data_IF_478123699246
#
_entry.id   IF_478123699246
#
_cell.length_a   1.000
_cell.length_b   1.000
_cell.length_c   1.000
_cell.angle_alpha   90.00
_cell.angle_beta   90.00
_cell.angle_gamma   90.00
#
_symmetry.space_group_name_H-M   'P 1'
#
loop_
_entity.id
_entity.type
_entity.pdbx_description
1 polymer ?
#
# COMPACT_ATOMS: atom_id res chain seq x y z
N UNK A 1 1.26 17.12 -5.10
CA UNK A 1 0.44 16.08 -4.73
C UNK A 1 0.38 14.81 -5.51
N UNK A 2 0.86 13.89 -4.94
CA UNK A 2 1.81 12.70 -5.43
C UNK A 2 -0.14 12.44 -6.36
N UNK A 3 0.88 11.64 -7.35
CA UNK A 3 0.47 11.04 -8.83
C UNK A 3 -0.76 9.47 -8.25
N UNK A 4 -0.64 9.09 -7.17
CA UNK A 4 -1.44 7.93 -6.97
C UNK A 4 -2.39 8.28 -5.69
N UNK A 5 -1.79 9.56 -4.88
CA UNK A 5 -2.76 9.79 -4.22
C UNK A 5 -4.50 8.90 -4.07
N UNK A 6 -5.21 8.98 -5.16
CA UNK A 6 -6.38 8.45 -4.97
C UNK A 6 -6.63 6.99 -5.19
N UNK A 7 -5.63 6.12 -4.68
CA UNK A 7 -5.32 4.62 -4.55
C UNK A 7 -5.40 4.56 -2.64
N UNK A 8 -4.36 5.21 -2.08
CA UNK A 8 -4.60 5.67 -1.00
C UNK A 8 -6.05 6.01 -0.09
N UNK A 9 -6.70 7.33 -0.91
CA UNK A 9 -8.46 7.54 -0.19
C UNK A 9 -9.59 6.71 -0.65
N UNK A 10 -9.32 6.01 -1.86
CA UNK A 10 -10.38 4.45 -2.04
C UNK A 10 -9.58 3.68 -1.21
N UNK A 11 -8.42 3.30 -0.18
CA UNK A 11 -8.58 2.29 0.62
C UNK A 11 -9.14 3.04 1.83
N UNK A 12 -8.95 4.53 2.53
CA UNK A 12 -9.23 4.58 3.14
C UNK A 12 -10.89 5.27 3.45
N UNK A 13 -11.34 5.34 1.96
CA UNK A 13 -12.91 5.15 1.82
C UNK A 13 -13.45 4.25 2.21
N UNK A 14 -12.95 2.63 1.66
CA UNK A 14 -13.26 2.00 2.13
C UNK A 14 -13.77 1.30 3.28
N UNK A 15 -12.29 2.05 4.45
CA UNK A 15 -12.38 1.91 5.73
C UNK A 15 -13.35 2.95 6.06
N UNK A 16 -14.27 3.72 5.93
CA UNK A 16 -14.97 5.05 6.45
C UNK A 16 -16.75 4.85 5.58
N UNK A 17 -16.53 3.85 4.69
CA UNK A 17 -18.38 3.75 3.97
C UNK A 17 -19.31 3.01 4.82
N UNK A 18 -19.12 3.04 6.09
CA UNK A 18 -20.73 2.75 7.14
C UNK A 18 -21.67 3.55 7.45
N UNK A 19 -22.74 3.32 7.60
CA UNK A 19 -23.44 4.35 7.67
C UNK A 19 -23.35 4.61 9.62
N UNK A 20 -22.90 6.27 9.44
CA UNK A 20 -22.70 6.31 10.92
C UNK A 20 -21.43 6.15 11.33
N UNK A 21 -20.64 5.90 10.71
CA UNK A 21 -19.40 6.03 11.33
C UNK A 21 -18.47 4.65 11.80
N UNK A 22 -19.41 3.54 11.89
CA UNK A 22 -19.16 2.30 12.31
C UNK A 22 -19.14 1.86 10.46
N UNK A 23 -17.68 1.29 10.38
CA UNK A 23 -17.23 1.14 8.99
C UNK A 23 -17.64 -0.29 8.81
N UNK A 24 -18.21 -0.22 7.26
CA UNK A 24 -18.94 -2.15 6.35
C UNK A 24 -17.54 -3.11 7.10
N UNK A 25 -17.09 -3.58 8.45
CA UNK A 25 -15.70 -4.51 8.73
C UNK A 25 -14.80 -3.84 8.03
N UNK A 26 -13.46 -4.94 8.44
CA UNK A 26 -12.04 -4.69 7.96
C UNK A 26 -12.06 -5.38 6.48
N UNK A 27 -11.16 -4.68 6.00
CA UNK A 27 -10.93 -5.08 4.37
C UNK A 27 -10.22 -6.17 4.30
N UNK A 28 -10.60 -7.33 3.13
CA UNK A 28 -10.14 -8.42 2.79
C UNK A 28 -8.80 -7.99 1.81
N UNK A 29 -8.22 -9.24 2.34
CA UNK A 29 -6.92 -9.43 1.76
C UNK A 29 -7.01 -9.29 -0.42
N UNK A 30 -7.53 -10.15 -0.43
CA UNK A 30 -8.74 -10.26 -1.89
C UNK A 30 -9.00 -8.99 -2.35
N UNK A 31 -9.49 -8.10 -1.31
CA UNK A 31 -9.79 -6.86 -1.84
C UNK A 31 -9.63 -5.86 -1.75
N UNK A 32 -7.90 -6.09 -1.71
CA UNK A 32 -6.81 -4.76 -2.13
C UNK A 32 -6.78 -4.40 -3.85
N UNK A 33 -6.91 -5.50 -4.24
CA UNK A 33 -6.71 -5.65 -5.74
C UNK A 33 -7.68 -4.11 -6.58
N UNK A 34 -8.81 -4.94 -5.73
CA UNK A 34 -10.49 -4.34 -6.52
C UNK A 34 -10.80 -2.53 -5.69
N UNK A 35 -9.68 -2.36 -4.78
CA UNK A 35 -9.90 -1.09 -4.53
C UNK A 35 -8.66 -0.32 -5.22
N UNK A 36 -7.74 -0.79 -5.31
CA UNK A 36 -6.89 -0.23 -6.55
C UNK A 36 -7.57 0.01 -8.08
N UNK A 37 -7.83 -0.92 -8.49
CA UNK A 37 -8.50 -0.89 -9.89
C UNK A 37 -10.08 0.48 -9.52
N UNK A 38 -10.89 0.75 -8.78
CA UNK A 38 -11.49 1.35 -8.00
C UNK A 38 -11.22 3.13 -8.49
N UNK A 39 -9.70 3.25 -7.51
CA UNK A 39 -9.79 4.61 -7.45
C UNK A 39 -9.05 5.43 -8.75
N UNK A 40 -9.71 4.80 -10.19
CA UNK A 40 -9.56 5.10 -11.56
C UNK A 40 -7.45 5.33 -11.95
N UNK A 41 -7.10 4.26 -11.43
CA UNK A 41 -5.47 3.94 -11.93
C UNK A 41 -5.98 3.01 -13.20
N UNK A 42 -5.38 3.28 -14.07
CA UNK A 42 -5.36 2.59 -15.31
C UNK A 42 -4.34 2.20 -15.75
N UNK A 43 -3.39 2.44 -15.49
CA UNK A 43 -2.05 0.98 -15.41
C UNK A 43 -2.42 0.15 -15.07
N UNK A 44 -1.54 -1.03 -15.76
CA UNK A 44 -1.80 -2.21 -15.34
C UNK A 44 -0.57 -2.31 -14.03
N UNK A 45 -1.03 -3.23 -12.64
CA UNK A 45 -0.23 -3.56 -11.66
C UNK A 45 -0.16 -5.00 -10.61
N UNK A 46 0.93 -4.43 -10.21
CA UNK A 46 0.79 -5.47 -8.99
C UNK A 46 0.75 -5.22 -7.95
N UNK A 47 0.03 -5.79 -7.19
CA UNK A 47 -0.47 -5.79 -6.22
C UNK A 47 -0.48 -6.83 -5.07
N UNK A 48 0.06 -5.93 -3.50
CA UNK A 48 0.30 -6.56 -2.45
C UNK A 48 -0.50 -6.34 -1.33
N UNK A 49 -1.48 -7.20 -0.15
CA UNK A 49 -1.76 -8.47 -0.71
C UNK A 49 -3.11 -8.70 -1.79
N UNK A 50 -2.13 -9.61 -2.43
CA UNK A 50 -2.92 -9.38 -3.86
C UNK A 50 -2.83 -10.67 -4.57
N UNK A 51 -2.73 -11.42 -5.93
CA UNK A 51 -2.40 -12.42 -6.75
C UNK A 51 -1.66 -11.54 -7.47
N UNK A 52 -0.29 -11.20 -7.80
CA UNK A 52 0.15 -10.39 -8.70
C UNK A 52 0.27 -11.52 -9.70
N UNK A 53 -0.11 -10.82 -10.89
CA UNK A 53 -0.46 -11.49 -12.01
C UNK A 53 1.17 -11.64 -12.61
N UNK A 54 1.05 -13.17 -13.61
CA UNK A 54 2.24 -13.58 -14.02
C UNK A 54 4.00 -12.53 -14.24
N UNK A 55 3.09 -11.44 -14.81
CA UNK A 55 3.71 -10.41 -15.46
C UNK A 55 4.09 -8.88 -14.85
N UNK A 56 5.44 -8.54 -14.74
CA UNK A 56 5.92 -7.45 -14.57
C UNK A 56 5.50 -6.34 -14.96
N UNK A 57 4.80 -5.40 -13.80
CA UNK A 57 4.34 -4.36 -14.47
C UNK A 57 5.01 -2.92 -13.84
N UNK A 58 5.15 -2.03 -14.65
CA UNK A 58 5.92 -0.55 -14.27
C UNK A 58 5.50 0.12 -12.76
N UNK A 59 3.82 -0.33 -12.44
CA UNK A 59 3.69 0.13 -11.19
C UNK A 59 3.26 -1.19 -10.20
N UNK A 60 3.52 -0.99 -9.20
CA UNK A 60 3.51 -2.20 -7.82
C UNK A 60 3.12 -1.45 -6.64
N UNK A 61 1.98 -1.67 -6.12
CA UNK A 61 1.03 -1.31 -4.90
C UNK A 61 1.51 -2.16 -4.09
N UNK A 62 1.65 -1.61 -2.93
CA UNK A 62 1.92 -2.11 -1.44
C UNK A 62 1.45 -1.82 -0.29
N UNK A 63 -0.01 -2.77 0.14
CA UNK A 63 -0.75 -1.97 1.11
C UNK A 63 -1.08 -2.68 2.19
N UNK A 64 0.36 -2.18 3.38
CA UNK A 64 -0.18 -2.88 4.56
C UNK A 64 -0.75 -2.00 6.13
N UNK A 65 -2.16 -2.85 6.41
CA UNK A 65 -3.24 -2.90 7.17
C UNK A 65 -2.81 -3.61 7.96
N UNK A 66 -2.64 -2.98 9.67
CA UNK A 66 -2.08 -3.74 10.95
C UNK A 66 -2.96 -3.45 12.00
N UNK A 67 -3.89 -2.16 11.97
CA UNK A 67 -4.68 -1.70 12.55
C UNK A 67 -5.69 -2.80 12.61
N UNK A 68 -6.55 -3.42 14.02
CA UNK A 68 -7.60 -4.11 14.28
C UNK A 68 -8.44 -3.66 13.64
N UNK A 69 -8.70 -2.02 13.66
CA UNK A 69 -10.17 -1.35 12.40
C UNK A 69 -10.20 -2.00 11.03
N UNK A 70 -8.69 -2.01 10.51
CA UNK A 70 -8.57 -2.16 9.23
C UNK A 70 -8.66 -3.13 8.43
N UNK A 71 -8.13 -4.46 8.98
CA UNK A 71 -7.83 -5.94 8.85
C UNK A 71 -8.42 -6.88 9.79
N UNK A 72 -9.61 -6.26 11.28
CA UNK A 72 -9.81 -7.15 12.26
C UNK A 72 -9.04 -8.29 12.51
N UNK A 73 -9.39 -9.30 12.61
CA UNK A 73 -8.90 -10.50 12.66
C UNK A 73 -8.47 -11.47 11.43
N UNK A 74 -8.20 -10.72 10.16
CA UNK A 74 -8.70 -11.46 8.92
C UNK A 74 -6.67 -11.66 8.59
N UNK A 75 -6.55 -13.06 8.52
CA UNK A 75 -4.96 -13.60 7.89
C UNK A 75 -4.30 -12.87 6.29
N UNK A 76 -3.30 -13.02 5.80
CA UNK A 76 -3.00 -12.58 4.94
C UNK A 76 -2.88 -11.29 4.05
N UNK A 77 -3.43 -10.22 5.43
CA UNK A 77 -2.48 -8.85 5.03
C UNK A 77 -0.65 -8.82 5.02
N UNK A 78 -0.59 -7.93 4.03
CA UNK A 78 1.03 -7.81 4.23
C UNK A 78 1.56 -6.38 5.33
N UNK A 79 2.01 -7.49 6.40
CA UNK A 79 2.90 -6.72 8.11
C UNK A 79 3.36 -5.75 7.29
N UNK A 80 2.96 -4.82 8.65
CA UNK A 80 3.94 -3.52 8.59
C UNK A 80 5.62 -4.25 8.09
N UNK A 81 6.05 -5.05 8.80
CA UNK A 81 7.48 -5.51 8.87
C UNK A 81 7.67 -6.07 8.07
N UNK A 82 7.11 -6.46 7.09
CA UNK A 82 7.53 -7.36 5.60
C UNK A 82 7.46 -6.53 4.49
N UNK A 83 6.87 -5.00 4.72
CA UNK A 83 6.51 -4.02 3.48
C UNK A 83 7.63 -3.82 2.84
N UNK A 84 9.19 -3.21 3.61
CA UNK A 84 10.25 -3.08 2.79
C UNK A 84 10.83 -4.21 2.27
N UNK A 85 10.94 -5.16 3.00
CA UNK A 85 11.32 -6.61 2.30
C UNK A 85 10.72 -7.31 1.38
N UNK A 86 9.29 -6.90 1.41
CA UNK A 86 8.32 -7.49 0.13
C UNK A 86 8.32 -6.43 -1.45
N UNK A 87 8.98 -5.80 -1.18
CA UNK A 87 8.90 -4.30 -1.84
C UNK A 87 10.50 -4.99 -2.68
N UNK A 88 11.65 -4.84 -2.22
CA UNK A 88 12.80 -5.11 -2.53
C UNK A 88 12.72 -6.40 -3.52
N UNK A 89 12.22 -7.58 -2.52
CA UNK A 89 12.00 -8.99 -3.57
C UNK A 89 11.13 -8.66 -4.91
N UNK A 90 9.83 -7.74 -4.27
CA UNK A 90 9.23 -7.61 -6.07
C UNK A 90 10.48 -6.63 -6.79
N UNK A 91 11.33 -5.57 -6.26
CA UNK A 91 11.91 -4.94 -7.48
C UNK A 91 12.79 -5.70 -7.99
N UNK A 92 13.39 -7.03 -7.30
CA UNK A 92 14.67 -7.66 -8.13
C UNK A 92 14.21 -8.49 -8.71
N UNK A 93 13.23 -8.86 -8.73
CA UNK A 93 11.90 -10.09 -9.42
C UNK A 93 11.38 -9.21 -10.63
N UNK A 94 10.85 -8.04 -11.05
CA UNK A 94 10.63 -7.48 -12.00
C UNK A 94 11.25 -5.99 -11.79
N UNK A 95 12.65 -5.62 -13.02
CA UNK A 95 13.30 -4.42 -13.03
C UNK A 95 12.61 -3.92 -13.97
N UNK A 96 11.41 -4.08 -14.72
CA UNK A 96 11.11 -3.23 -15.13
C UNK A 96 10.12 -2.06 -14.41
N UNK A 97 9.35 -2.69 -13.34
CA UNK A 97 8.90 -1.40 -12.11
C UNK A 97 8.87 -0.67 -12.11
N UNK A 98 8.93 0.56 -11.94
CA UNK A 98 9.20 2.09 -12.27
C UNK A 98 8.51 2.95 -10.85
N UNK A 99 7.68 2.61 -10.65
CA UNK A 99 6.74 3.66 -9.75
C UNK A 99 6.14 2.31 -8.57
N UNK A 100 6.28 2.54 -7.56
CA UNK A 100 5.96 2.03 -6.29
C UNK A 100 5.31 2.95 -5.63
N UNK A 101 4.29 2.16 -5.11
CA UNK A 101 2.89 2.63 -4.09
C UNK A 101 2.84 2.02 -2.84
N UNK A 102 3.14 2.61 -1.55
CA UNK A 102 3.06 2.25 -0.25
C UNK A 102 1.71 2.94 0.25
N UNK A 103 0.63 1.69 0.73
CA UNK A 103 -0.68 2.43 1.76
C UNK A 103 -0.33 1.90 2.75
N UNK A 104 -0.37 2.35 3.65
CA UNK A 104 -0.33 1.81 5.17
C UNK A 104 -1.00 2.73 5.85
N UNK A 105 -1.76 1.84 7.49
CA UNK A 105 -3.01 2.85 8.42
C UNK A 105 -1.53 2.59 9.53
N UNK A 106 -0.28 2.47 9.41
CA UNK A 106 0.27 2.50 10.60
C UNK A 106 2.25 3.09 10.43
N UNK A 107 1.97 3.83 10.80
CA UNK A 107 3.72 4.13 11.00
C UNK A 107 4.65 4.53 11.69
N UNK A 108 5.48 3.68 12.07
CA UNK A 108 5.92 3.49 14.12
C UNK A 108 7.82 4.32 13.09
N UNK A 109 7.61 5.32 13.53
CA UNK A 109 9.06 5.80 14.02
C UNK A 109 9.60 4.99 14.43
N UNK A 110 10.90 4.40 14.03
CA UNK A 110 11.71 3.47 14.15
C UNK A 110 11.97 2.22 14.35
N UNK A 111 10.95 1.38 13.59
CA UNK A 111 10.59 0.47 13.11
C UNK A 111 11.03 0.58 11.27
N UNK A 112 11.15 2.31 11.05
CA UNK A 112 11.49 2.47 9.90
C UNK A 112 13.00 2.36 9.34
N UNK A 113 12.99 3.20 10.90
CA UNK A 113 14.94 3.45 10.57
C UNK A 113 15.99 2.58 10.43
N UNK A 114 15.44 0.94 10.30
CA UNK A 114 16.22 0.02 9.62
C UNK A 114 16.18 -0.09 8.02
N UNK A 115 15.29 0.60 7.59
CA UNK A 115 14.98 0.78 5.98
C UNK A 115 15.35 2.04 5.86
N UNK A 116 15.93 3.05 6.51
CA UNK A 116 16.30 4.24 5.99
C UNK A 116 17.16 4.39 5.14
N UNK A 117 17.76 3.46 5.49
CA UNK A 117 19.38 3.32 4.39
C UNK A 117 18.94 3.00 2.93
N UNK A 118 17.83 2.47 3.04
CA UNK A 118 17.06 1.01 2.04
C UNK A 118 16.59 2.16 1.01
N UNK A 119 15.85 3.21 1.64
CA UNK A 119 14.79 4.20 1.39
C UNK A 119 15.70 5.02 -0.11
N UNK A 120 17.20 5.53 0.16
CA UNK A 120 17.87 5.94 -0.60
C UNK A 120 17.79 5.35 -1.60
N UNK A 121 18.58 4.21 -1.59
CA UNK A 121 18.45 3.03 -3.03
C UNK A 121 17.53 2.91 -3.32
N UNK A 122 15.99 2.73 -2.71
CA UNK A 122 14.78 2.34 -3.01
C UNK A 122 14.26 3.61 -4.34
N UNK A 123 14.68 5.01 -4.31
CA UNK A 123 14.28 6.41 -4.73
C UNK A 123 15.47 6.13 -5.87
N UNK A 124 16.35 5.30 -6.01
CA UNK A 124 17.82 5.02 -7.17
C UNK A 124 16.94 4.25 -8.05
N UNK A 125 15.92 3.65 -7.65
CA UNK A 125 15.53 2.36 -8.43
C UNK A 125 14.53 2.54 -9.11
N UNK A 126 13.18 2.96 -7.95
CA UNK A 126 12.29 3.65 -8.78
C UNK A 126 11.81 4.65 -7.94
N UNK A 127 10.28 5.75 -8.76
CA UNK A 127 9.55 6.11 -7.83
C UNK A 127 8.83 6.09 -6.60
N UNK A 128 9.28 6.33 -5.33
CA UNK A 128 8.04 5.91 -4.08
C UNK A 128 7.18 6.84 -3.89
N UNK A 129 6.35 6.77 -3.81
CA UNK A 129 5.20 7.05 -2.95
C UNK A 129 4.62 6.53 -1.89
N UNK A 130 4.09 7.19 -0.39
CA UNK A 130 3.96 6.46 0.57
C UNK A 130 2.82 7.37 1.00
N UNK A 131 1.54 6.58 1.38
CA UNK A 131 0.70 7.43 2.15
C UNK A 131 0.34 6.63 3.48
N UNK A 132 0.03 7.33 4.10
CA UNK A 132 -0.87 6.64 5.56
C UNK A 132 -2.02 7.36 5.91
N UNK A 133 -2.52 6.53 6.55
CA UNK A 133 -4.26 6.31 6.85
C UNK A 133 -4.22 6.35 8.15
N UNK A 134 -4.81 7.61 8.32
CA UNK A 134 -5.15 7.69 10.11
C UNK A 134 -6.56 8.84 10.28
N UNK A 135 -7.54 8.12 10.75
CA UNK A 135 -8.92 8.72 11.47
C UNK A 135 -9.44 8.64 10.11
N UNK A 136 -9.37 7.58 9.32
CA UNK A 136 -10.06 8.22 7.76
C UNK A 136 -9.47 9.37 6.79
N UNK A 137 -8.54 10.25 7.18
CA UNK A 137 -7.59 10.93 6.03
C UNK A 137 -6.67 10.14 5.62
N UNK A 138 -6.11 10.53 4.77
CA UNK A 138 -4.93 10.25 4.05
C UNK A 138 -3.81 11.80 4.02
N UNK A 139 -2.85 11.31 4.92
CA UNK A 139 -1.59 12.02 4.45
C UNK A 139 -0.33 11.59 3.83
N UNK A 140 0.57 12.38 2.95
CA UNK A 140 1.47 11.74 2.32
C UNK A 140 2.56 11.45 2.75
N UNK A 141 3.58 10.30 3.01
CA UNK A 141 4.79 10.10 4.13
C UNK A 141 5.85 11.08 3.42
N UNK A 142 6.84 11.46 3.91
CA UNK A 142 8.38 12.32 3.10
C UNK A 142 8.95 11.06 3.13
N UNK A 143 8.95 9.94 2.48
CA UNK A 143 10.11 9.36 2.52
C UNK A 143 11.65 9.94 1.64
#
# INVERSE_FOLDING_TARGET
MGDFMQIARQVAARLNEGPGGIGTGPIQPDQVGDLVRRSGVTATFNCYPGIPEGACHSLAVFVSLNSVRSKGNTRGHLPFKDLFPRVWKHLAQCPGTRQVVIVTDTWEVGRVDPFLGDLARLKQTAHVEAFLIHGGNVAEIPL
#
